data_IF_412337873392
#
_entry.id   IF_412337873392
#
_cell.length_a   1.000
_cell.length_b   1.000
_cell.length_c   1.000
_cell.angle_alpha   90.00
_cell.angle_beta   90.00
_cell.angle_gamma   90.00
#
_symmetry.space_group_name_H-M   'P 1'
#
loop_
_entity.id
_entity.type
_entity.pdbx_description
1 polymer ?
#
# COMPACT_ATOMS: atom_id res chain seq x y z
N UNK A 1 -22.50 -0.54 5.31
CA UNK A 1 -23.06 0.95 4.15
C UNK A 1 -23.68 -0.03 2.78
N UNK A 2 -24.12 0.49 2.13
CA UNK A 2 -24.52 -0.63 0.71
C UNK A 2 -23.25 -0.54 -0.12
N UNK A 3 -23.51 -1.90 -0.83
CA UNK A 3 -22.40 -2.05 -2.12
C UNK A 3 -23.53 -1.52 -3.23
N UNK A 4 -22.87 -0.82 -4.37
CA UNK A 4 -21.39 -0.23 -4.55
C UNK A 4 -21.22 1.26 -3.53
N UNK A 5 -20.14 1.35 -3.25
CA UNK A 5 -19.89 2.35 -1.86
C UNK A 5 -19.48 3.51 -3.17
N UNK A 6 -20.16 4.89 -2.50
CA UNK A 6 -19.00 5.99 -3.20
C UNK A 6 -17.76 6.31 -3.41
N UNK A 7 -17.00 5.42 -3.56
CA UNK A 7 -15.75 5.30 -3.81
C UNK A 7 -15.30 4.19 -4.46
N UNK A 8 -16.27 2.77 -4.42
CA UNK A 8 -16.04 1.68 -5.19
C UNK A 8 -17.08 1.65 -6.09
N UNK A 9 -17.44 1.48 -7.27
CA UNK A 9 -18.49 1.22 -7.83
C UNK A 9 -19.23 -0.09 -8.50
N UNK A 10 -17.88 -1.14 -8.25
CA UNK A 10 -18.16 -2.92 -8.48
C UNK A 10 -18.71 -3.07 -7.38
N UNK A 11 -19.51 -4.73 -7.60
CA UNK A 11 -19.95 -5.17 -6.59
C UNK A 11 -19.06 -6.32 -6.36
N UNK A 12 -19.90 -6.56 -4.97
CA UNK A 12 -18.78 -7.65 -4.02
C UNK A 12 -18.29 -8.87 -5.06
N UNK A 13 -18.89 -9.21 -5.81
CA UNK A 13 -18.41 -10.21 -6.93
C UNK A 13 -17.19 -10.06 -7.57
N UNK A 14 -17.45 -8.61 -8.20
CA UNK A 14 -16.28 -8.24 -9.00
C UNK A 14 -14.73 -7.88 -8.89
N UNK A 15 -14.61 -8.20 -7.09
CA UNK A 15 -13.68 -8.01 -6.59
C UNK A 15 -12.68 -9.15 -6.11
N UNK A 16 -11.88 -9.55 -6.52
CA UNK A 16 -10.87 -10.31 -5.20
C UNK A 16 -11.02 -10.33 -4.43
N UNK A 17 -10.30 -11.50 -4.00
CA UNK A 17 -10.44 -11.52 -2.25
C UNK A 17 -8.52 -10.84 -1.90
N UNK A 18 -7.62 -10.80 -2.84
CA UNK A 18 -6.20 -10.13 -2.79
C UNK A 18 -5.91 -8.88 -4.09
N UNK A 19 -5.83 -8.05 -3.40
CA UNK A 19 -5.69 -6.95 -3.75
C UNK A 19 -4.08 -6.21 -4.46
N UNK A 20 -3.95 -6.22 -5.60
CA UNK A 20 -2.62 -5.14 -5.60
C UNK A 20 -2.71 -4.01 -5.30
N UNK A 21 -1.74 -3.04 -4.87
CA UNK A 21 -2.86 -1.89 -4.37
C UNK A 21 -1.19 -0.37 -5.26
N UNK A 22 -1.41 -0.11 -6.46
CA UNK A 22 -0.49 0.71 -6.78
C UNK A 22 -1.18 1.97 -6.37
N UNK A 23 -0.38 3.21 -6.25
CA UNK A 23 -1.03 4.65 -5.74
C UNK A 23 -1.28 5.06 -6.63
N UNK A 24 -0.71 5.00 -8.06
CA UNK A 24 -1.40 5.27 -9.82
C UNK A 24 -2.06 4.39 -10.46
N UNK A 25 -3.00 5.31 -10.23
CA UNK A 25 -4.21 4.67 -11.45
C UNK A 25 -3.64 4.18 -12.98
N UNK A 26 -2.98 4.96 -13.71
CA UNK A 26 -2.34 4.25 -14.46
C UNK A 26 -1.37 3.04 -14.46
N UNK A 27 -0.72 3.11 -12.99
CA UNK A 27 0.41 2.02 -12.74
C UNK A 27 -0.72 0.63 -12.59
N UNK A 28 -2.40 0.95 -12.25
CA UNK A 28 -3.09 -0.20 -11.82
C UNK A 28 -3.38 -0.57 -13.41
N UNK A 29 -3.57 0.00 -14.15
CA UNK A 29 -4.23 -0.40 -15.87
C UNK A 29 -2.88 -0.98 -15.83
N UNK A 30 -1.76 -0.88 -15.99
CA UNK A 30 -0.33 -1.04 -16.86
C UNK A 30 0.03 -2.50 -16.33
N UNK A 31 -0.25 -2.97 -15.23
CA UNK A 31 0.11 -4.10 -14.33
C UNK A 31 -1.00 -4.68 -14.47
N UNK A 32 -2.58 -4.43 -14.30
CA UNK A 32 -3.74 -5.20 -14.89
C UNK A 32 -3.21 -6.18 -16.27
N UNK A 33 -3.51 -5.16 -17.24
CA UNK A 33 -2.98 -5.98 -18.49
C UNK A 33 -1.94 -6.32 -19.14
N UNK A 34 -0.89 -6.36 -18.44
CA UNK A 34 0.85 -7.23 -18.31
C UNK A 34 0.55 -8.01 -17.86
N UNK A 35 -0.15 -8.54 -16.68
CA UNK A 35 0.19 -9.37 -16.04
C UNK A 35 -1.23 -10.76 -15.59
N UNK A 36 -2.18 -9.70 -15.86
CA UNK A 36 -3.46 -10.78 -15.87
C UNK A 36 -4.56 -11.50 -17.15
N UNK A 37 -4.59 -12.56 -16.60
CA UNK A 37 -5.55 -12.98 -17.82
C UNK A 37 -7.05 -12.26 -17.83
N UNK A 38 -7.57 -11.96 -18.72
CA UNK A 38 -8.85 -11.26 -19.25
C UNK A 38 -9.39 -10.24 -18.46
N UNK A 39 -8.53 -9.45 -18.15
CA UNK A 39 -8.58 -7.99 -16.97
C UNK A 39 -10.02 -7.40 -17.33
N UNK A 40 -10.83 -6.97 -16.24
CA UNK A 40 -12.03 -6.09 -16.64
C UNK A 40 -11.80 -5.11 -15.81
N UNK A 41 -12.80 -4.15 -16.24
CA UNK A 41 -12.21 -2.66 -15.31
C UNK A 41 -13.57 -2.36 -14.59
N UNK A 42 -13.18 -2.85 -12.93
CA UNK A 42 -14.44 -3.12 -12.44
C UNK A 42 -14.82 -1.83 -11.78
N UNK A 43 -13.50 -0.76 -11.45
CA UNK A 43 -13.85 0.70 -10.20
C UNK A 43 -13.14 1.58 -11.85
N UNK A 44 -13.51 2.96 -11.64
CA UNK A 44 -13.12 3.88 -12.08
C UNK A 44 -13.84 5.55 -11.58
N UNK A 45 -14.55 5.11 -10.17
CA UNK A 45 -15.17 6.62 -9.62
C UNK A 45 -13.68 7.02 -9.69
N UNK A 46 -13.70 8.56 -9.73
CA UNK A 46 -12.87 9.55 -9.47
C UNK A 46 -11.12 9.13 -10.17
N UNK A 47 -11.41 8.23 -10.94
CA UNK A 47 -10.46 8.18 -11.89
C UNK A 47 -9.11 7.38 -11.32
N UNK A 48 -9.89 6.70 -10.07
CA UNK A 48 -9.17 5.85 -9.17
C UNK A 48 -9.77 3.83 -10.07
N UNK A 49 -8.76 3.74 -11.11
CA UNK A 49 -9.17 2.11 -11.75
C UNK A 49 -8.78 1.32 -11.04
N UNK A 50 -9.68 0.38 -10.88
CA UNK A 50 -9.84 -1.28 -10.29
C UNK A 50 -9.86 -2.11 -11.62
N UNK A 51 -8.99 -3.26 -11.68
CA UNK A 51 -9.32 -4.12 -12.82
C UNK A 51 -9.06 -5.18 -12.12
N UNK A 52 -10.10 -6.37 -12.63
CA UNK A 52 -10.15 -7.96 -12.00
C UNK A 52 -10.00 -8.78 -13.37
N UNK A 53 -8.86 -9.34 -12.65
CA UNK A 53 -8.32 -10.69 -13.67
C UNK A 53 -8.25 -12.18 -12.86
N UNK A 54 -6.84 -12.72 -13.68
CA UNK A 54 -6.58 -13.76 -12.86
C UNK A 54 -5.32 -13.88 -13.33
N UNK A 55 -4.64 -14.78 -12.37
CA UNK A 55 -2.87 -14.61 -12.73
C UNK A 55 -2.59 -16.01 -12.21
N UNK A 56 -2.36 -17.07 -13.43
CA UNK A 56 -2.47 -18.45 -13.33
C UNK A 56 -3.07 -19.34 -13.03
N UNK A 57 -4.48 -18.45 -12.73
CA UNK A 57 -5.98 -19.14 -12.35
C UNK A 57 -6.38 -18.81 -11.25
N UNK A 58 -5.70 -17.83 -10.68
CA UNK A 58 -5.97 -17.42 -9.09
C UNK A 58 -6.93 -15.47 -9.12
N UNK A 59 -7.67 -15.43 -8.70
CA UNK A 59 -8.85 -14.65 -9.48
C UNK A 59 -8.16 -13.50 -8.35
N UNK A 60 -7.23 -12.24 -8.93
CA UNK A 60 -6.56 -10.94 -8.19
C UNK A 60 -7.52 -9.59 -8.85
N UNK A 61 -7.80 -8.48 -7.88
CA UNK A 61 -7.89 -7.25 -8.50
C UNK A 61 -6.83 -6.08 -8.34
N UNK A 62 -6.46 -5.66 -9.10
CA UNK A 62 -4.87 -4.50 -9.05
C UNK A 62 -6.11 -3.16 -9.16
N UNK A 63 -5.62 -2.60 -8.16
CA UNK A 63 -6.74 -0.79 -7.99
C UNK A 63 -5.99 -0.30 -7.40
N UNK A 64 -6.30 1.34 -7.64
CA UNK A 64 -5.36 2.31 -7.40
C UNK A 64 -6.03 2.64 -5.46
N UNK A 65 -4.48 3.28 -5.12
CA UNK A 65 -5.18 3.97 -3.99
C UNK A 65 -5.45 5.44 -4.08
N UNK A 66 -4.50 6.15 -5.05
CA UNK A 66 -4.31 7.22 -5.04
C UNK A 66 -2.94 7.59 -4.09
N UNK A 67 -2.80 8.84 -3.87
CA UNK A 67 -1.74 9.47 -3.05
C UNK A 67 -2.35 10.03 -1.93
N UNK A 68 -1.45 9.53 -0.55
CA UNK A 68 -1.46 9.66 1.11
C UNK A 68 -2.32 8.84 1.66
N UNK A 69 -2.39 9.22 3.03
CA UNK A 69 -3.25 7.81 4.25
C UNK A 69 -4.43 8.16 3.78
N UNK A 70 -5.02 9.56 3.85
CA UNK A 70 -6.47 9.95 3.79
C UNK A 70 -7.07 8.86 2.35
N UNK A 71 -6.30 8.93 1.18
CA UNK A 71 -6.86 8.43 -0.04
C UNK A 71 -6.58 6.57 0.28
N UNK A 72 -5.72 6.48 0.60
CA UNK A 72 -5.60 4.74 0.92
C UNK A 72 -6.46 4.33 2.01
N UNK A 73 -6.41 5.43 3.12
CA UNK A 73 -7.51 4.72 4.27
C UNK A 73 -8.92 4.77 3.90
N UNK A 74 -9.34 5.06 2.64
CA UNK A 74 -10.84 5.08 2.18
C UNK A 74 -11.24 4.01 1.55
N UNK A 75 -10.05 3.83 0.23
CA UNK A 75 -10.46 2.50 -0.12
C UNK A 75 -9.59 1.25 0.34
N UNK A 76 -8.92 1.15 1.47
CA UNK A 76 -8.54 -0.36 1.78
C UNK A 76 -9.23 -0.30 2.99
N UNK A 77 -9.79 0.83 3.31
CA UNK A 77 -11.13 0.26 4.31
C UNK A 77 -12.41 -0.39 4.21
N UNK A 78 -12.47 0.29 2.59
CA UNK A 78 -13.96 -0.03 2.55
C UNK A 78 -13.89 -1.63 1.49
N UNK A 79 -12.74 -2.16 1.01
CA UNK A 79 -12.03 -2.81 0.55
C UNK A 79 -12.04 -3.93 1.78
N UNK A 80 -11.95 -4.08 2.97
CA UNK A 80 -11.55 -5.01 4.08
C UNK A 80 -13.07 -4.90 4.49
N UNK A 81 -13.93 -3.92 4.85
CA UNK A 81 -15.49 -4.25 5.81
C UNK A 81 -16.42 -4.64 4.47
N UNK A 82 -16.43 -3.93 3.59
CA UNK A 82 -17.71 -3.85 2.57
C UNK A 82 -17.34 -5.54 1.16
N UNK A 83 -16.55 -5.69 1.16
CA UNK A 83 -15.87 -6.37 -0.29
C UNK A 83 -15.09 -7.51 0.01
N UNK A 84 -14.81 -7.84 1.51
CA UNK A 84 -14.47 -9.16 1.87
C UNK A 84 -13.01 -9.33 1.24
N UNK A 85 -12.34 -8.34 0.93
CA UNK A 85 -10.84 -8.42 0.80
C UNK A 85 -10.14 -8.67 1.62
N UNK A 86 -9.24 -10.34 1.52
CA UNK A 86 -8.67 -11.11 2.38
C UNK A 86 -6.87 -10.09 2.55
N UNK A 87 -6.21 -9.85 1.53
CA UNK A 87 -5.37 -9.26 1.28
C UNK A 87 -5.09 -8.15 0.38
N UNK A 88 -4.37 -7.58 1.51
CA UNK A 88 -4.17 -5.82 0.06
C UNK A 88 -2.23 -5.97 0.08
N UNK A 89 -1.70 -6.29 -0.97
CA UNK A 89 -0.36 -5.90 -1.54
C UNK A 89 0.07 -4.67 -2.13
N UNK A 90 0.26 -3.13 -0.89
CA UNK A 90 0.51 -2.24 -1.69
C UNK A 90 1.79 -2.00 -2.72
N UNK A 91 1.98 -1.89 -3.99
CA UNK A 91 2.95 -1.73 -4.78
C UNK A 91 3.48 0.06 -5.43
N UNK A 92 4.07 0.53 -4.34
CA UNK A 92 4.51 1.57 -4.68
C UNK A 92 6.13 2.36 -4.94
N UNK A 93 6.03 3.75 -5.10
CA UNK A 93 7.64 4.21 -5.36
C UNK A 93 7.64 4.60 -4.00
N UNK A 94 9.02 4.61 -3.45
CA UNK A 94 9.53 5.59 -2.25
C UNK A 94 11.07 6.02 -2.77
N UNK A 95 11.15 7.39 -1.50
CA UNK A 95 12.66 7.75 -1.83
C UNK A 95 13.08 7.26 -1.06
N UNK A 96 14.71 6.70 -1.03
CA UNK A 96 15.65 6.16 -0.18
C UNK A 96 15.87 7.08 0.87
N UNK A 97 16.17 6.92 1.70
CA UNK A 97 16.79 7.29 3.29
C UNK A 97 18.05 6.66 3.22
N UNK A 98 18.65 5.79 3.16
CA UNK A 98 19.90 5.17 3.03
C UNK A 98 20.69 5.21 1.74
N UNK A 99 22.09 6.02 2.18
CA UNK A 99 23.17 6.29 1.12
C UNK A 99 23.31 4.83 0.34
N UNK A 100 23.28 3.69 1.03
CA UNK A 100 23.53 2.56 0.58
C UNK A 100 22.45 1.94 -0.40
N UNK A 101 20.94 2.29 -0.17
CA UNK A 101 20.10 2.23 -1.17
C UNK A 101 20.03 2.80 -2.96
N UNK A 102 20.14 1.92 -4.14
CA UNK A 102 20.18 2.65 -4.93
C UNK A 102 18.75 2.49 -6.03
N UNK A 103 18.70 3.43 -7.09
CA UNK A 103 17.47 3.52 -8.21
C UNK A 103 17.17 2.07 -8.57
N UNK A 104 16.00 1.43 -8.26
CA UNK A 104 15.41 0.26 -8.61
C UNK A 104 15.75 -0.57 -7.42
N UNK A 105 16.37 -0.48 -6.56
CA UNK A 105 16.28 -1.09 -5.23
C UNK A 105 15.07 -1.41 -4.71
N UNK A 106 14.63 -2.55 -4.45
CA UNK A 106 13.22 -2.91 -3.49
C UNK A 106 13.81 -2.86 -2.35
N UNK A 107 12.77 -2.12 -1.30
CA UNK A 107 12.19 -2.31 0.33
C UNK A 107 10.68 -3.03 0.25
N UNK A 108 10.95 -3.81 1.22
CA UNK A 108 9.66 -4.21 1.86
C UNK A 108 10.00 -3.53 2.86
N UNK A 109 8.37 -2.93 3.11
CA UNK A 109 8.10 -2.33 4.71
C UNK A 109 7.45 -3.21 5.58
N UNK A 110 8.71 -3.69 6.49
CA UNK A 110 7.86 -4.38 7.32
C UNK A 110 7.05 -3.63 8.91
N UNK A 111 7.55 -2.56 8.93
CA UNK A 111 6.41 -1.74 9.72
C UNK A 111 6.56 -0.46 9.25
N UNK A 112 5.62 0.63 9.58
CA UNK A 112 5.55 2.04 8.84
C UNK A 112 5.90 2.90 10.04
N UNK A 113 6.51 3.55 10.37
CA UNK A 113 6.62 4.97 11.14
C UNK A 113 5.85 5.89 10.22
N UNK A 114 5.34 6.61 11.18
CA UNK A 114 4.88 7.71 10.83
C UNK A 114 4.51 9.05 11.31
N UNK A 115 4.44 10.58 10.45
CA UNK A 115 3.86 11.58 11.21
C UNK A 115 2.65 11.86 11.35
N UNK A 116 1.95 11.23 10.72
CA UNK A 116 0.35 11.36 10.65
C UNK A 116 -0.23 10.85 11.85
N UNK A 117 -1.56 11.87 12.38
CA UNK A 117 -2.45 11.65 13.46
C UNK A 117 -3.66 10.72 13.02
N UNK A 118 -3.21 10.13 12.16
CA UNK A 118 -4.43 9.03 11.28
C UNK A 118 -4.55 7.91 12.48
N UNK A 119 -3.62 7.06 13.11
CA UNK A 119 -3.69 5.90 14.00
C UNK A 119 -4.56 6.86 15.48
N UNK A 120 -4.51 7.78 15.89
CA UNK A 120 -4.76 8.75 16.74
C UNK A 120 -6.70 8.69 16.66
N UNK A 121 -7.09 8.35 15.34
CA UNK A 121 -8.49 8.63 15.19
C UNK A 121 -9.13 7.32 15.46
N UNK A 122 -8.69 6.32 15.25
CA UNK A 122 -9.10 4.60 15.92
C UNK A 122 -8.96 4.46 17.65
N UNK A 123 -8.98 5.90 17.85
CA UNK A 123 -9.87 5.75 19.85
C UNK A 123 -8.66 5.25 20.73
N UNK A 124 -7.42 4.86 20.63
CA UNK A 124 -6.61 4.36 21.50
C UNK A 124 -5.91 5.11 22.39
N UNK A 125 -6.26 6.27 22.58
CA UNK A 125 -6.13 7.29 23.62
C UNK A 125 -5.11 8.30 23.32
N UNK A 126 -4.78 9.29 24.40
CA UNK A 126 -3.88 10.33 24.12
C UNK A 126 -2.02 9.76 23.75
N UNK A 127 -2.20 8.74 25.11
CA UNK A 127 -0.60 8.15 25.43
C UNK A 127 -0.10 6.96 24.82
N UNK A 128 -0.79 6.58 24.24
CA UNK A 128 -0.95 5.18 23.18
C UNK A 128 -0.47 5.40 22.30
N UNK A 129 0.46 4.13 21.55
CA UNK A 129 1.39 3.97 20.06
C UNK A 129 1.11 2.99 19.79
N UNK A 130 0.25 3.15 18.61
CA UNK A 130 0.38 2.20 17.64
C UNK A 130 1.37 1.20 16.77
N UNK A 131 2.10 0.53 16.68
CA UNK A 131 2.85 0.48 15.84
C UNK A 131 2.22 -0.20 14.22
N UNK A 132 1.93 0.19 13.35
CA UNK A 132 1.79 -0.38 12.21
C UNK A 132 2.95 -1.22 11.75
N UNK A 133 2.07 -1.90 11.30
CA UNK A 133 2.86 -3.67 11.05
C UNK A 133 2.56 -4.39 9.72
N UNK A 134 3.23 -5.09 8.89
CA UNK A 134 3.02 -5.44 7.42
C UNK A 134 2.49 -7.29 8.09
N UNK A 135 1.54 -7.97 7.71
CA UNK A 135 1.12 -9.31 7.81
C UNK A 135 2.83 -10.24 7.52
N UNK A 136 2.72 -11.02 8.64
CA UNK A 136 4.35 -11.78 8.58
C UNK A 136 3.91 -12.39 7.30
N UNK A 137 2.63 -13.07 6.91
CA UNK A 137 2.94 -14.40 6.18
C UNK A 137 3.50 -13.56 4.61
N UNK A 138 2.12 -12.44 4.34
CA UNK A 138 2.45 -11.60 3.23
C UNK A 138 4.18 -11.52 2.95
N UNK A 139 5.10 -10.52 4.33
CA UNK A 139 6.32 -10.69 3.94
C UNK A 139 7.31 -11.05 3.85
N UNK A 140 6.58 -12.11 4.70
CA UNK A 140 7.60 -13.59 4.47
C UNK A 140 7.69 -14.13 2.79
N UNK A 141 6.15 -14.27 2.68
CA UNK A 141 6.19 -15.09 1.22
C UNK A 141 6.89 -14.27 0.32
N UNK A 142 6.83 -12.70 0.41
CA UNK A 142 7.57 -11.80 -0.43
C UNK A 142 9.06 -12.29 -0.61
N UNK A 143 9.51 -11.95 0.53
CA UNK A 143 11.05 -11.92 0.51
C UNK A 143 11.65 -14.15 -0.01
N UNK A 144 10.49 -14.55 -0.03
CA UNK A 144 11.34 -16.03 -0.39
C UNK A 144 10.79 -15.92 -1.58
N UNK A 145 9.70 -15.26 -2.50
CA UNK A 145 9.66 -15.36 -3.70
C UNK A 145 10.66 -14.48 -4.38
N UNK A 146 11.37 -13.31 -3.43
CA UNK A 146 12.20 -12.68 -4.47
C UNK A 146 13.46 -13.38 -4.37
N UNK A 147 14.02 -13.89 -3.10
CA UNK A 147 15.46 -15.23 -3.25
C UNK A 147 15.33 -15.87 -4.24
N UNK A 148 13.94 -16.25 -4.61
CA UNK A 148 14.11 -17.44 -5.77
C UNK A 148 14.04 -16.92 -7.16
N UNK A 149 13.89 -15.84 -7.10
CA UNK A 149 14.00 -14.72 -8.44
C UNK A 149 15.53 -14.17 -8.83
N UNK A 150 15.92 -14.49 -7.48
CA UNK A 150 17.48 -13.45 -7.74
C UNK A 150 17.32 -12.20 -7.21
N UNK A 151 16.23 -11.63 -6.80
CA UNK A 151 15.89 -10.07 -6.08
C UNK A 151 16.67 -9.93 -5.03
N UNK A 152 17.24 -9.07 -5.06
CA UNK A 152 17.55 -8.78 -3.73
C UNK A 152 16.48 -7.17 -3.19
N UNK A 153 16.02 -7.47 -1.93
CA UNK A 153 15.00 -6.96 -1.63
C UNK A 153 14.78 -6.38 0.11
N UNK A 154 15.41 -5.40 0.52
CA UNK A 154 15.90 -4.90 1.49
C UNK A 154 14.18 -4.83 2.76
N UNK A 155 14.47 -5.30 3.95
CA UNK A 155 13.24 -6.07 4.87
C UNK A 155 13.67 -4.94 5.88
N UNK A 156 12.86 -3.66 6.08
CA UNK A 156 13.23 -2.82 7.05
C UNK A 156 11.82 -1.54 7.23
N UNK A 157 12.20 -0.68 8.27
CA UNK A 157 11.18 0.28 8.45
C UNK A 157 11.02 1.26 7.44
N UNK A 158 10.13 1.81 7.40
CA UNK A 158 9.32 2.96 6.23
C UNK A 158 9.08 4.09 6.73
N UNK A 159 8.78 5.00 6.20
CA UNK A 159 8.20 6.42 6.52
C UNK A 159 7.23 6.56 5.77
N UNK A 160 5.73 6.60 6.69
CA UNK A 160 4.42 7.18 5.62
C UNK A 160 4.37 8.69 6.00
N UNK A 161 4.69 9.92 5.52
CA UNK A 161 4.81 10.77 5.42
C UNK A 161 3.30 11.79 5.43
N UNK A 162 2.91 12.89 6.11
CA UNK A 162 1.60 13.27 5.50
C UNK A 162 2.24 14.50 4.32
N UNK A 163 3.20 14.78 4.79
CA UNK A 163 3.99 16.49 3.50
C UNK A 163 5.10 15.68 2.59
N UNK A 164 4.33 15.50 1.75
CA UNK A 164 5.90 15.38 0.23
C UNK A 164 6.66 16.78 0.40
N UNK A 165 6.31 18.04 0.05
CA UNK A 165 7.11 19.09 0.39
C UNK A 165 6.81 19.77 1.60
N UNK A 166 7.96 19.64 2.36
CA UNK A 166 8.75 20.10 3.66
C UNK A 166 8.99 21.78 3.15
N UNK A 167 8.23 22.72 4.46
CA UNK A 167 9.39 23.95 4.55
C UNK A 167 10.62 23.84 4.35
N UNK A 168 11.43 23.00 5.14
CA UNK A 168 12.56 22.95 5.80
C UNK A 168 13.30 22.40 4.40
N UNK A 169 13.06 21.87 3.53
CA UNK A 169 13.37 20.55 1.92
C UNK A 169 13.21 19.52 2.88
N UNK A 170 14.30 18.39 2.21
CA UNK A 170 14.26 16.52 2.69
C UNK A 170 15.19 17.14 3.86
N UNK A 171 15.87 18.21 4.57
CA UNK A 171 17.05 17.79 5.26
C UNK A 171 16.27 17.27 7.62
N UNK A 172 15.33 17.22 7.01
CA UNK A 172 14.74 16.29 8.00
C UNK A 172 14.38 15.13 7.94
N UNK A 173 14.71 14.52 7.09
CA UNK A 173 15.09 12.74 6.81
C UNK A 173 15.93 12.58 7.55
N UNK A 174 16.77 13.24 7.86
CA UNK A 174 18.47 13.08 9.10
C UNK A 174 17.96 11.98 10.69
N UNK A 175 17.32 12.80 10.62
CA UNK A 175 16.18 11.73 12.13
C UNK A 175 16.05 10.37 11.82
N UNK A 176 14.82 10.21 10.73
CA UNK A 176 14.82 8.98 10.28
C UNK A 176 15.51 8.21 9.94
N UNK A 177 16.61 8.83 9.04
CA UNK A 177 17.94 7.83 8.56
C UNK A 177 18.67 7.74 9.79
N UNK A 178 18.91 8.49 10.57
CA UNK A 178 19.55 7.83 12.12
C UNK A 178 19.22 6.47 13.00
N UNK A 179 17.70 6.57 12.67
CA UNK A 179 16.97 5.76 13.57
C UNK A 179 16.95 3.93 12.18
N UNK A 180 17.38 4.49 10.99
CA UNK A 180 17.88 3.20 10.21
C UNK A 180 16.40 3.03 9.53
N UNK A 181 15.72 4.07 9.33
CA UNK A 181 14.57 3.86 8.31
C UNK A 181 15.00 3.94 7.15
N UNK A 182 14.07 3.07 6.07
CA UNK A 182 14.88 2.84 4.85
C UNK A 182 14.59 3.49 3.90
N UNK A 183 13.20 3.80 3.62
CA UNK A 183 12.75 4.79 2.82
C UNK A 183 11.41 5.42 3.27
N UNK A 184 11.00 6.46 2.77
CA UNK A 184 9.82 7.91 2.74
C UNK A 184 8.59 7.20 1.73
N UNK A 185 7.49 6.65 2.31
CA UNK A 185 6.84 6.92 1.37
C UNK A 185 5.14 7.56 1.70
N UNK A 186 4.01 7.98 1.02
CA UNK A 186 2.60 8.40 2.03
C UNK A 186 1.78 7.37 2.29
N UNK A 187 1.89 6.64 2.68
CA UNK A 187 0.55 5.21 2.82
C UNK A 187 0.69 4.05 3.34
N UNK A 188 1.86 3.34 3.43
CA UNK A 188 2.13 2.11 3.98
C UNK A 188 1.30 2.15 5.61
N UNK A 189 1.13 3.28 6.77
CA UNK A 189 1.34 3.13 7.94
C UNK A 189 -0.54 3.31 7.67
N UNK A 190 -1.29 3.80 7.22
CA UNK A 190 -2.67 3.95 7.02
C UNK A 190 -3.31 2.78 6.36
N UNK A 191 -2.53 1.65 5.35
CA UNK A 191 -2.99 0.72 4.73
C UNK A 191 -2.70 -0.45 6.24
N UNK A 192 -1.42 -0.57 6.70
CA UNK A 192 -1.38 -1.55 7.68
C UNK A 192 -2.22 -0.99 8.79
N UNK A 193 -2.65 -0.02 9.52
CA UNK A 193 -3.68 0.33 10.35
C UNK A 193 -5.09 -0.16 10.11
N UNK A 194 -5.37 -0.24 9.24
CA UNK A 194 -6.84 -0.44 8.37
C UNK A 194 -6.63 -1.78 8.51
N UNK A 195 -5.90 -2.64 8.45
CA UNK A 195 -5.49 -3.69 8.08
C UNK A 195 -5.33 -4.96 9.76
N UNK A 196 -5.33 -3.91 10.57
CA UNK A 196 -4.56 -4.44 12.14
C UNK A 196 -6.63 -4.45 12.75
#
# INVERSE_FOLDING_TARGET
MPIPTPHINAMKEDIAKTVLMPGDPLRAKFIAETFLTDPVLVNNVRGVQGHTGTWKGVPVTVMASGMGIPSIGIYSWELFHFYDVENIIRIGSAGALQDDLKLRDIVAGQAACTNSNYVRNFGLGESATFAPIADYTLLSTAVACAKERGVDMRVGNILSSDTFYAAEGWSKSDQWTRMGVLAVELEAAGLYTNAA
#
